data_IF_501857798035
#
_entry.id   IF_501857798035
#
_cell.length_a   1.000
_cell.length_b   1.000
_cell.length_c   1.000
_cell.angle_alpha   90.00
_cell.angle_beta   90.00
_cell.angle_gamma   90.00
#
_symmetry.space_group_name_H-M   'P 1'
#
loop_
_entity.id
_entity.type
_entity.pdbx_description
1 polymer ?
#
# COMPACT_ATOMS: atom_id res chain seq x y z
N UNK A 1 14.58 26.94 20.94
CA UNK A 1 14.41 26.14 19.80
C UNK A 1 15.90 25.83 19.10
N UNK A 2 15.98 24.73 18.70
CA UNK A 2 17.39 24.68 18.02
C UNK A 2 17.42 25.40 16.85
N UNK A 3 18.59 25.74 15.95
CA UNK A 3 17.97 25.67 14.59
C UNK A 3 17.89 25.07 13.92
N UNK A 4 17.54 25.50 12.56
CA UNK A 4 17.19 24.47 11.39
C UNK A 4 18.67 23.21 11.31
N UNK A 5 18.54 22.08 11.21
CA UNK A 5 19.82 20.97 11.46
C UNK A 5 19.78 20.81 10.16
N UNK A 6 19.39 20.62 8.75
CA UNK A 6 19.17 19.69 7.72
C UNK A 6 17.96 20.43 6.65
N UNK A 7 18.50 20.25 5.47
CA UNK A 7 17.38 20.93 4.48
C UNK A 7 15.87 19.87 4.27
N UNK A 8 16.49 18.41 4.43
CA UNK A 8 15.22 17.46 4.29
C UNK A 8 14.67 17.04 5.48
N UNK A 9 13.45 16.73 5.61
CA UNK A 9 13.29 15.52 6.72
C UNK A 9 12.30 14.69 6.51
N UNK A 10 12.98 13.67 6.98
CA UNK A 10 12.33 11.89 6.90
C UNK A 10 11.65 11.85 7.45
N UNK A 11 10.45 11.56 7.45
CA UNK A 11 9.12 11.02 8.50
C UNK A 11 8.65 9.96 7.93
N UNK A 12 9.16 8.40 8.78
CA UNK A 12 8.94 7.44 8.55
C UNK A 12 8.13 6.91 10.15
N UNK A 13 7.41 7.78 10.94
CA UNK A 13 6.64 6.91 12.25
C UNK A 13 5.84 6.58 11.73
N UNK A 14 5.24 5.78 12.69
CA UNK A 14 3.29 5.46 12.30
C UNK A 14 2.53 6.28 11.93
N UNK A 15 1.41 6.04 10.91
CA UNK A 15 0.49 6.74 10.41
C UNK A 15 0.06 7.78 11.49
N UNK A 16 -0.49 7.42 12.60
CA UNK A 16 -1.05 8.62 13.45
C UNK A 16 0.25 9.54 13.68
N UNK A 17 1.28 9.34 13.82
CA UNK A 17 2.33 10.37 14.05
C UNK A 17 2.58 11.10 12.72
N UNK A 18 1.98 11.20 11.58
CA UNK A 18 2.86 11.50 10.35
C UNK A 18 2.38 13.33 10.49
N UNK A 19 0.80 13.80 10.79
CA UNK A 19 0.37 14.78 10.97
C UNK A 19 1.44 15.72 11.49
N UNK A 20 1.03 16.13 12.94
CA UNK A 20 2.13 16.73 13.19
C UNK A 20 3.17 16.99 13.39
N UNK A 21 4.20 16.17 13.07
CA UNK A 21 5.82 16.42 13.20
C UNK A 21 5.96 16.68 11.24
N UNK A 22 4.98 16.31 10.58
CA UNK A 22 5.02 17.04 8.94
C UNK A 22 4.66 18.41 8.79
N UNK A 23 3.76 19.07 9.70
CA UNK A 23 3.65 20.19 10.09
C UNK A 23 4.45 21.07 10.48
N UNK A 24 5.05 20.57 11.88
CA UNK A 24 5.74 21.08 12.57
C UNK A 24 7.19 21.38 11.44
N UNK A 25 7.52 20.45 10.80
CA UNK A 25 8.69 20.54 10.05
C UNK A 25 8.45 21.66 8.63
N UNK A 26 7.51 21.83 8.26
CA UNK A 26 6.98 22.24 7.61
C UNK A 26 7.37 23.68 7.60
N UNK A 27 6.42 24.42 8.52
CA UNK A 27 6.78 25.45 9.77
C UNK A 27 8.18 25.92 10.05
N UNK A 28 9.20 25.00 10.01
CA UNK A 28 10.62 25.44 10.40
C UNK A 28 11.49 25.03 9.49
N UNK A 29 10.67 25.37 7.93
CA UNK A 29 11.17 25.31 6.67
C UNK A 29 11.68 24.04 6.08
N UNK A 30 11.55 22.95 6.80
CA UNK A 30 12.41 21.86 6.60
C UNK A 30 11.37 21.17 4.62
N UNK A 31 11.97 20.60 3.93
CA UNK A 31 11.00 19.88 2.42
C UNK A 31 11.22 18.48 3.43
N UNK A 32 10.10 17.63 2.88
CA UNK A 32 10.05 16.73 3.10
C UNK A 32 9.79 15.54 2.75
N UNK A 33 10.55 14.15 3.34
CA UNK A 33 10.00 12.92 2.67
C UNK A 33 9.19 12.40 3.49
N UNK A 34 8.19 11.82 3.20
CA UNK A 34 6.99 11.42 3.87
C UNK A 34 6.24 10.13 3.91
N UNK A 35 6.70 9.15 4.59
CA UNK A 35 6.01 7.90 4.40
C UNK A 35 4.27 7.93 4.11
N UNK A 36 4.24 6.73 3.72
CA UNK A 36 2.87 6.18 3.13
C UNK A 36 2.00 5.89 4.27
N UNK A 37 0.71 5.92 4.87
CA UNK A 37 0.03 7.10 3.91
C UNK A 37 -0.01 8.48 4.27
N UNK A 38 -0.28 9.38 3.91
CA UNK A 38 0.07 11.17 4.36
C UNK A 38 -0.09 11.06 5.31
N UNK A 39 -1.48 11.21 6.07
CA UNK A 39 -2.06 10.99 7.13
C UNK A 39 -3.24 10.00 7.26
N UNK A 40 -3.51 9.84 9.01
CA UNK A 40 -4.38 8.98 9.58
C UNK A 40 -6.06 9.14 8.93
N UNK A 41 -6.50 10.64 8.39
CA UNK A 41 -7.62 10.78 8.21
C UNK A 41 -7.57 11.80 7.36
N UNK A 42 -8.50 11.48 5.92
CA UNK A 42 -8.60 12.61 4.87
C UNK A 42 -8.52 13.92 5.02
N UNK A 43 -8.83 14.81 6.12
CA UNK A 43 -8.74 16.09 6.39
C UNK A 43 -7.57 16.46 6.59
N UNK A 44 -6.89 15.30 7.31
CA UNK A 44 -5.30 15.87 7.83
C UNK A 44 -4.35 15.55 6.44
N UNK A 45 -4.41 14.65 5.77
CA UNK A 45 -3.97 14.42 4.40
C UNK A 45 -4.68 15.91 3.36
N UNK A 46 -5.66 16.19 3.33
CA UNK A 46 -5.61 17.69 2.35
C UNK A 46 -5.23 19.00 3.69
N UNK A 47 -5.40 19.42 4.83
CA UNK A 47 -4.34 20.42 5.52
C UNK A 47 -2.97 19.91 4.95
N UNK A 48 -2.48 18.86 5.15
CA UNK A 48 -1.14 19.00 4.74
C UNK A 48 -0.78 19.47 3.36
N UNK A 49 -1.31 19.01 2.31
CA UNK A 49 -1.44 19.80 1.14
C UNK A 49 -1.46 21.34 0.97
N UNK A 50 -2.39 22.02 1.56
CA UNK A 50 -3.08 23.19 1.85
C UNK A 50 -1.66 23.68 2.72
N UNK A 51 -1.26 23.14 3.43
CA UNK A 51 0.05 23.99 3.97
C UNK A 51 1.69 24.09 3.24
N UNK A 52 1.58 22.92 2.66
CA UNK A 52 2.84 22.83 1.80
C UNK A 52 2.74 24.21 0.85
N UNK A 53 1.60 24.08 0.52
CA UNK A 53 1.43 25.10 -0.53
C UNK A 53 1.85 26.74 0.33
N UNK A 54 0.77 26.47 1.41
CA UNK A 54 1.03 28.09 1.84
C UNK A 54 2.31 27.98 2.47
N UNK A 55 3.25 27.24 2.82
CA UNK A 55 4.54 27.44 3.24
C UNK A 55 5.30 27.59 1.77
N UNK A 56 5.05 27.21 1.04
CA UNK A 56 6.37 27.17 -0.30
C UNK A 56 7.07 25.72 -0.11
N UNK A 57 6.67 24.90 0.52
CA UNK A 57 7.70 23.52 1.11
C UNK A 57 7.71 22.43 0.36
N UNK A 58 8.66 21.54 -0.54
CA UNK A 58 8.71 20.09 -0.61
C UNK A 58 7.99 19.15 -0.39
N UNK A 59 7.02 18.37 -0.38
CA UNK A 59 6.66 17.09 0.23
C UNK A 59 6.43 16.05 -0.98
N UNK A 60 7.41 14.74 -0.84
CA UNK A 60 7.49 14.00 -1.32
C UNK A 60 6.83 12.68 -0.49
N UNK A 61 5.93 12.39 -0.99
CA UNK A 61 5.60 11.00 -0.73
C UNK A 61 6.09 9.83 -1.28
N UNK A 62 6.06 8.63 0.00
CA UNK A 62 6.90 7.64 0.04
C UNK A 62 6.17 6.48 -1.08
N UNK A 63 5.39 6.72 -2.10
CA UNK A 63 4.94 6.12 -3.11
C UNK A 63 5.92 5.45 -3.86
N UNK A 64 6.74 4.23 -3.29
CA UNK A 64 7.71 3.84 -4.03
C UNK A 64 7.37 2.84 -5.37
N UNK A 65 5.90 2.29 -5.55
CA UNK A 65 6.25 1.75 -6.79
C UNK A 65 6.11 2.48 -7.87
N UNK A 66 5.69 3.67 -8.06
CA UNK A 66 6.14 4.61 -9.24
C UNK A 66 7.77 4.37 -9.48
N UNK A 67 8.31 4.29 -8.35
CA UNK A 67 9.53 4.34 -8.94
C UNK A 67 10.15 2.63 -9.36
N UNK A 68 9.33 1.53 -9.39
CA UNK A 68 10.03 0.06 -9.16
C UNK A 68 10.26 0.34 -10.82
N UNK A 69 11.41 -0.32 -11.65
CA UNK A 69 11.37 -0.76 -12.87
C UNK A 69 9.99 -1.42 -13.54
N UNK A 70 9.17 -2.05 -13.11
CA UNK A 70 8.14 -2.85 -13.70
C UNK A 70 7.07 -1.73 -13.52
N UNK A 71 6.45 -1.35 -12.73
CA UNK A 71 5.61 -0.04 -13.31
C UNK A 71 6.10 1.13 -14.05
N UNK A 72 7.54 1.34 -14.15
CA UNK A 72 8.23 1.92 -15.16
C UNK A 72 8.03 1.82 -16.79
N UNK A 73 8.22 0.66 -16.89
CA UNK A 73 8.04 -0.09 -18.18
C UNK A 73 6.23 -0.17 -18.60
N UNK A 74 5.71 -0.36 -17.54
CA UNK A 74 4.36 -0.37 -17.26
C UNK A 74 3.61 0.84 -17.85
N UNK A 75 3.90 1.94 -17.38
CA UNK A 75 3.61 3.53 -17.42
C UNK A 75 4.35 3.95 -19.34
N UNK A 76 5.88 3.31 -19.41
CA UNK A 76 5.90 3.70 -20.87
C UNK A 76 5.47 3.04 -21.97
N UNK A 77 4.59 1.60 -21.78
CA UNK A 77 4.06 0.98 -22.84
C UNK A 77 2.61 1.96 -22.88
N UNK A 78 1.95 1.91 -21.87
CA UNK A 78 0.65 3.06 -21.85
C UNK A 78 1.14 4.14 -23.05
N UNK A 79 2.07 5.09 -22.33
CA UNK A 79 2.60 6.38 -23.03
C UNK A 79 2.99 6.12 -24.53
N UNK A 80 3.60 4.92 -24.67
CA UNK A 80 3.66 5.06 -26.15
C UNK A 80 2.85 4.69 -27.13
N UNK A 81 1.43 4.72 -26.90
CA UNK A 81 -0.28 5.01 -27.61
C UNK A 81 0.14 3.05 -28.06
N UNK A 82 0.87 2.12 -27.65
CA UNK A 82 0.74 0.87 -28.21
C UNK A 82 -0.23 -0.01 -27.79
N UNK A 83 -1.08 0.61 -26.33
CA UNK A 83 -2.22 -0.38 -26.28
C UNK A 83 -3.60 0.63 -26.71
N UNK A 84 -3.00 1.65 -27.49
CA UNK A 84 -4.61 2.69 -27.97
C UNK A 84 -5.28 3.60 -26.62
N UNK A 85 -6.84 3.32 -26.56
CA UNK A 85 -7.55 3.95 -25.27
C UNK A 85 -7.55 3.09 -24.47
N UNK A 86 -7.06 3.44 -23.20
CA UNK A 86 -7.55 2.70 -22.35
C UNK A 86 -8.78 2.58 -21.50
N UNK A 87 -9.35 1.17 -21.84
CA UNK A 87 -10.73 1.22 -21.51
C UNK A 87 -10.62 0.39 -19.97
N UNK A 88 -10.42 -0.38 -19.60
CA UNK A 88 -10.09 -1.07 -18.24
C UNK A 88 -8.69 -1.45 -17.80
N UNK A 89 -8.60 -1.29 -16.38
CA UNK A 89 -7.44 -1.96 -15.64
C UNK A 89 -8.08 -2.88 -14.69
N UNK A 90 -7.72 -3.92 -14.39
CA UNK A 90 -7.90 -4.97 -13.11
C UNK A 90 -6.50 -4.55 -12.36
N UNK A 91 -6.28 -4.91 -10.90
CA UNK A 91 -5.31 -5.06 -10.71
C UNK A 91 -5.59 -5.82 -8.80
N UNK A 92 -4.68 -5.93 -8.59
CA UNK A 92 -4.83 -7.43 -7.23
C UNK A 92 -3.13 -6.76 -6.56
N UNK A 93 -3.52 -7.11 -5.02
CA UNK A 93 -2.39 -7.15 -4.03
C UNK A 93 -2.43 -8.07 -3.13
N UNK A 94 -2.20 -9.43 -3.67
CA UNK A 94 -1.95 -10.52 -2.80
C UNK A 94 -0.80 -10.00 -0.95
N UNK A 95 -1.82 -9.79 -0.14
CA UNK A 95 -1.12 -8.91 0.61
C UNK A 95 -0.22 -10.12 1.49
N UNK A 96 -0.35 -11.64 1.37
CA UNK A 96 0.17 -12.69 1.95
C UNK A 96 -0.51 -13.35 3.32
N UNK A 97 -0.71 -14.34 3.69
CA UNK A 97 -1.05 -15.00 5.15
C UNK A 97 -0.42 -14.59 6.18
N UNK A 98 0.84 -14.77 6.04
CA UNK A 98 1.55 -14.31 6.88
C UNK A 98 1.67 -13.15 7.09
N UNK A 99 1.72 -11.81 6.45
CA UNK A 99 1.98 -10.25 6.49
C UNK A 99 0.22 -10.01 6.75
N UNK A 100 -0.73 -10.51 6.13
CA UNK A 100 -2.05 -10.28 7.25
C UNK A 100 -1.99 -10.73 8.82
N UNK A 101 -1.53 -11.64 8.90
CA UNK A 101 -1.25 -11.95 10.19
C UNK A 101 -0.63 -11.58 11.45
N UNK A 102 0.59 -10.83 10.72
CA UNK A 102 1.46 -10.03 11.47
C UNK A 102 1.01 -8.49 11.71
N UNK A 103 0.41 -7.91 10.29
CA UNK A 103 0.03 -6.53 10.28
C UNK A 103 -1.65 -6.02 10.38
N UNK A 104 -2.22 -6.93 10.34
CA UNK A 104 -3.57 -6.59 10.23
C UNK A 104 -4.55 -7.67 11.42
N UNK A 105 -3.91 -8.48 11.99
CA UNK A 105 -4.88 -9.62 12.57
C UNK A 105 -3.99 -9.17 14.05
N UNK A 106 -2.83 -9.35 14.46
CA UNK A 106 -2.10 -9.62 15.50
C UNK A 106 -1.79 -7.81 15.60
N UNK A 107 -0.96 -6.82 14.54
CA UNK A 107 0.00 -5.84 14.61
C UNK A 107 -1.36 -4.49 14.76
N UNK A 108 -0.12 -4.11 14.34
CA UNK A 108 -0.66 -2.51 15.16
C UNK A 108 -2.23 -1.68 13.75
N UNK A 109 -2.08 -2.41 12.78
CA UNK A 109 -3.36 -2.17 12.25
C UNK A 109 -4.73 -2.77 12.43
N UNK A 110 -5.04 -4.58 13.40
CA UNK A 110 -5.87 -4.94 13.46
C UNK A 110 -6.94 -4.21 13.79
N UNK A 111 -6.90 -3.40 14.85
CA UNK A 111 -8.49 -2.66 14.85
C UNK A 111 -8.38 -1.58 14.64
N UNK A 112 -9.61 -1.39 12.93
CA UNK A 112 -9.83 -0.15 12.35
C UNK A 112 -10.11 0.98 12.98
N UNK A 113 -10.95 0.76 14.32
CA UNK A 113 -11.07 2.25 15.14
C UNK A 113 -9.95 2.78 16.17
N UNK A 114 -8.84 2.14 16.05
CA UNK A 114 -7.46 3.20 16.61
C UNK A 114 -6.70 2.59 15.28
N UNK A 115 -7.14 2.40 14.29
CA UNK A 115 -5.80 2.23 13.63
C UNK A 115 -6.00 3.17 11.90
N UNK A 116 -4.85 2.93 11.18
CA UNK A 116 -5.53 2.91 9.48
C UNK A 116 -6.27 2.45 9.32
N UNK A 117 -7.21 2.36 8.51
CA UNK A 117 -8.33 1.44 7.53
C UNK A 117 -7.17 0.40 6.28
N UNK A 118 -7.22 -0.63 6.52
CA UNK A 118 -6.40 -1.64 5.71
C UNK A 118 -6.00 -1.11 4.01
N UNK A 119 -7.55 -0.94 3.62
CA UNK A 119 -7.21 -0.41 2.15
C UNK A 119 -6.21 1.45 2.41
N UNK A 120 -5.90 1.47 3.48
CA UNK A 120 -5.28 3.18 3.00
C UNK A 120 -3.88 2.96 3.74
N UNK A 121 -3.88 2.19 4.50
CA UNK A 121 -2.34 1.80 5.13
C UNK A 121 -1.71 0.86 3.90
N UNK A 122 -1.93 -0.10 3.71
CA UNK A 122 -1.67 -1.19 2.94
C UNK A 122 -1.44 -0.79 1.26
N UNK A 123 -2.71 -0.49 0.98
CA UNK A 123 -3.08 -0.14 -0.43
C UNK A 123 -3.54 1.38 -1.06
N UNK A 124 -2.93 1.89 -0.55
CA UNK A 124 -3.21 3.52 -0.37
C UNK A 124 -1.70 3.97 -1.98
N UNK A 125 -0.86 2.80 -2.17
CA UNK A 125 -0.18 2.60 -3.03
C UNK A 125 -0.82 2.22 -4.28
N UNK A 126 -1.90 0.96 -4.06
CA UNK A 126 -2.33 0.41 -5.59
C UNK A 126 -3.38 1.45 -6.19
N UNK A 127 -4.31 2.47 -5.35
CA UNK A 127 -5.10 3.10 -5.51
C UNK A 127 -3.97 4.47 -6.26
N UNK A 128 -2.89 4.65 -5.88
CA UNK A 128 -1.55 5.69 -6.48
C UNK A 128 -1.28 5.35 -8.17
N UNK A 129 -1.07 3.89 -8.02
CA UNK A 129 -0.93 3.49 -8.88
C UNK A 129 -1.37 3.33 -10.43
N UNK A 130 -2.91 2.53 -10.08
CA UNK A 130 -4.42 3.27 -10.87
C UNK A 130 -4.69 4.97 -10.79
N UNK A 131 -4.19 5.56 -10.48
CA UNK A 131 -4.69 6.67 -10.45
C UNK A 131 -3.38 7.14 -11.35
N UNK A 132 -1.95 7.29 -11.08
CA UNK A 132 -0.84 7.38 -12.00
C UNK A 132 -0.94 6.45 -13.37
N UNK A 133 -1.23 5.52 -13.83
CA UNK A 133 -1.19 5.02 -15.01
C UNK A 133 -2.32 5.42 -15.77
N UNK A 134 -3.77 5.40 -15.57
CA UNK A 134 -5.16 6.13 -15.71
C UNK A 134 -4.66 7.56 -16.26
N UNK A 135 -4.19 8.44 -15.36
CA UNK A 135 -3.97 9.57 -15.82
C UNK A 135 -5.21 10.43 -16.06
N UNK A 136 -6.13 10.14 -15.72
CA UNK A 136 -7.68 10.95 -15.62
C UNK A 136 -8.15 10.78 -13.96
N UNK A 137 -9.15 11.78 -13.93
CA UNK A 137 -9.71 11.63 -12.18
C UNK A 137 -10.66 10.63 -12.19
N UNK A 138 -10.84 10.18 -11.18
CA UNK A 138 -12.04 9.22 -10.89
C UNK A 138 -13.05 10.17 -10.19
N UNK A 139 -14.17 10.03 -10.86
CA UNK A 139 -15.04 10.15 -10.60
C UNK A 139 -16.21 9.49 -9.38
N UNK A 140 -16.06 8.04 -9.46
CA UNK A 140 -17.20 7.18 -8.49
C UNK A 140 -16.59 6.21 -8.33
N UNK A 141 -17.02 5.46 -7.21
CA UNK A 141 -16.33 4.15 -6.70
C UNK A 141 -17.54 3.32 -5.92
N UNK A 142 -17.49 2.38 -5.59
CA UNK A 142 -18.05 1.63 -5.04
C UNK A 142 -16.82 0.05 -4.12
N UNK A 143 -17.25 -0.17 -3.23
CA UNK A 143 -16.78 -1.16 -2.24
C UNK A 143 -16.99 -2.32 -1.41
N UNK A 144 -16.99 -3.20 -1.62
CA UNK A 144 -16.80 -4.46 -0.56
C UNK A 144 -15.71 -5.09 -0.01
N UNK A 145 -16.12 -5.58 1.12
CA UNK A 145 -14.92 -6.44 1.94
C UNK A 145 -15.62 -6.88 3.35
N UNK A 146 -14.72 -7.48 3.94
CA UNK A 146 -15.16 -8.22 5.15
C UNK A 146 -13.98 -8.90 5.97
N UNK A 147 -14.09 -9.28 7.14
CA UNK A 147 -13.47 -10.07 7.91
C UNK A 147 -13.96 -11.14 8.16
N UNK A 148 -14.02 -11.99 7.32
CA UNK A 148 -14.78 -13.84 6.96
C UNK A 148 -13.80 -14.36 7.79
N UNK A 149 -12.47 -14.72 7.85
CA UNK A 149 -11.73 -16.04 7.71
C UNK A 149 -10.72 -15.70 9.07
N UNK A 150 -10.18 -14.48 9.59
CA UNK A 150 -9.51 -14.15 10.82
C UNK A 150 -10.37 -14.16 11.67
N UNK A 151 -11.63 -15.20 12.54
CA UNK A 151 -12.50 -15.16 13.28
C UNK A 151 -12.13 -16.15 14.20
N UNK A 152 -12.63 -15.83 15.74
CA UNK A 152 -13.41 -17.09 16.31
C UNK A 152 -13.97 -18.34 15.59
N UNK A 153 -14.77 -18.24 15.00
CA UNK A 153 -15.73 -19.22 14.00
C UNK A 153 -14.81 -20.09 13.77
N UNK A 154 -13.62 -19.55 12.60
CA UNK A 154 -12.66 -20.41 12.10
C UNK A 154 -11.86 -21.03 12.86
N UNK A 155 -11.53 -20.78 14.06
CA UNK A 155 -10.29 -21.51 15.00
C UNK A 155 -10.38 -22.94 14.80
N UNK A 156 -9.77 -23.77 14.80
CA UNK A 156 -9.05 -24.90 14.84
C UNK A 156 -10.23 -25.65 16.42
N UNK A 157 -10.62 -26.64 16.56
CA UNK A 157 -10.50 -27.10 17.60
C UNK A 157 -9.14 -27.39 18.12
N UNK A 158 -9.63 -27.29 19.73
CA UNK A 158 -8.57 -26.59 20.33
C UNK A 158 -7.44 -26.08 20.21
N UNK A 159 -7.53 -25.11 19.40
CA UNK A 159 -6.68 -23.77 19.36
C UNK A 159 -6.50 -23.24 20.36
N UNK A 160 -5.36 -22.98 20.84
CA UNK A 160 -5.13 -22.23 22.55
C UNK A 160 -5.77 -20.75 21.70
N UNK A 161 -5.57 -19.68 23.11
CA UNK A 161 -5.73 -18.47 22.84
C UNK A 161 -3.70 -17.57 22.27
N UNK A 162 -2.97 -18.16 22.36
CA UNK A 162 -2.00 -18.01 21.99
C UNK A 162 -0.88 -19.42 21.45
N UNK A 163 -0.30 -19.03 20.58
CA UNK A 163 0.88 -20.21 19.74
C UNK A 163 1.41 -20.74 20.53
N UNK A 164 2.08 -20.13 21.52
CA UNK A 164 2.82 -20.38 22.44
C UNK A 164 2.46 -21.46 23.68
N UNK A 165 1.19 -21.47 23.31
CA UNK A 165 0.64 -22.27 24.88
C UNK A 165 0.38 -23.62 24.69
N UNK A 166 1.13 -24.65 23.49
CA UNK A 166 1.13 -25.77 23.06
C UNK A 166 -0.29 -26.16 22.10
N UNK A 167 0.06 -25.47 21.05
CA UNK A 167 -0.82 -25.56 20.12
C UNK A 167 -1.03 -26.73 19.72
N UNK A 168 -1.92 -28.21 19.15
CA UNK A 168 -1.79 -29.18 18.49
C UNK A 168 -1.47 -29.26 17.02
N UNK A 169 -2.22 -27.61 16.49
CA UNK A 169 -1.86 -27.73 14.95
C UNK A 169 -0.71 -27.14 14.62
N UNK A 170 0.43 -26.62 15.16
CA UNK A 170 1.17 -25.75 15.36
C UNK A 170 2.40 -26.32 14.49
N UNK A 171 2.29 -27.28 13.83
CA UNK A 171 3.37 -27.47 12.85
C UNK A 171 3.07 -27.85 11.45
N UNK A 172 1.79 -27.35 11.20
CA UNK A 172 0.74 -27.09 9.56
C UNK A 172 0.41 -26.12 9.82
N UNK A 173 0.43 -25.39 10.63
CA UNK A 173 -0.67 -23.99 10.83
C UNK A 173 0.43 -22.75 9.89
N UNK A 174 0.31 -22.36 8.85
CA UNK A 174 0.70 -21.51 8.61
C UNK A 174 0.86 -20.00 9.55
N UNK A 175 0.14 -19.85 9.99
CA UNK A 175 0.30 -18.82 11.22
C UNK A 175 0.86 -18.84 12.28
N UNK A 176 1.57 -19.65 12.95
CA UNK A 176 2.16 -20.32 14.10
C UNK A 176 2.83 -18.69 14.31
N UNK A 177 2.84 -18.66 15.43
CA UNK A 177 3.79 -17.28 15.87
C UNK A 177 5.25 -17.48 16.09
N UNK A 178 5.28 -19.30 16.68
CA UNK A 178 6.66 -19.80 16.75
C UNK A 178 7.24 -19.64 15.42
N UNK A 179 6.60 -19.32 14.14
CA UNK A 179 7.59 -19.14 13.20
C UNK A 179 8.78 -17.89 12.89
N UNK A 180 8.22 -16.90 13.72
CA UNK A 180 9.27 -15.75 14.23
C UNK A 180 10.67 -16.52 14.44
N UNK A 181 10.84 -17.59 15.27
CA UNK A 181 12.20 -17.86 15.25
C UNK A 181 12.23 -18.43 14.30
N UNK A 182 11.97 -19.37 13.23
CA UNK A 182 12.48 -19.55 12.34
C UNK A 182 12.46 -18.74 11.04
N UNK A 183 11.60 -18.99 10.22
CA UNK A 183 11.36 -18.71 8.81
C UNK A 183 11.13 -17.03 8.65
N UNK A 184 10.17 -16.66 9.78
CA UNK A 184 10.00 -15.43 9.68
C UNK A 184 10.49 -14.41 10.27
N UNK A 185 11.91 -14.32 11.00
CA UNK A 185 12.62 -14.22 12.00
C UNK A 185 12.49 -12.38 11.46
N UNK A 186 13.13 -12.24 10.10
CA UNK A 186 12.72 -10.82 9.64
C UNK A 186 11.96 -10.15 9.69
N UNK A 187 10.67 -10.55 9.99
CA UNK A 187 9.46 -9.56 10.98
C UNK A 187 9.65 -9.28 11.81
N UNK A 188 10.71 -9.60 12.95
CA UNK A 188 10.65 -9.36 14.62
C UNK A 188 11.30 -7.80 14.17
N UNK A 189 12.22 -7.31 13.38
CA UNK A 189 12.57 -5.91 12.89
C UNK A 189 11.62 -4.59 12.89
N UNK A 190 10.61 -5.38 12.55
CA UNK A 190 9.40 -3.92 12.35
C UNK A 190 8.70 -4.02 14.40
N UNK A 191 9.03 -4.93 15.19
CA UNK A 191 7.87 -4.94 16.21
C UNK A 191 8.54 -5.37 17.42
N UNK A 192 10.28 -5.81 17.27
CA UNK A 192 10.87 -6.33 18.18
C UNK A 192 11.86 -5.66 17.99
N UNK A 193 12.46 -4.60 19.62
CA UNK A 193 13.90 -3.71 19.48
C UNK A 193 15.28 -4.63 19.75
N UNK A 194 15.86 -4.28 18.56
CA UNK A 194 17.54 -5.40 18.72
C UNK A 194 16.90 -7.13 18.55
N UNK A 195 15.85 -6.95 17.54
CA UNK A 195 15.55 -8.33 17.55
C UNK A 195 16.91 -9.31 16.68
N UNK A 196 17.61 -8.03 15.71
CA UNK A 196 18.91 -9.00 15.19
C UNK A 196 20.14 -9.72 15.82
N UNK A 197 20.19 -8.90 17.41
CA UNK A 197 21.15 -9.23 18.12
C UNK A 197 20.37 -10.22 19.05
N UNK A 198 18.91 -10.81 19.70
CA UNK A 198 18.47 -11.38 20.58
C UNK A 198 18.55 -12.70 20.35
N UNK A 199 18.58 -13.58 21.20
CA UNK A 199 18.66 -15.62 21.43
C UNK A 199 17.77 -15.82 20.99
N UNK A 200 17.35 -16.91 20.59
CA UNK A 200 16.42 -17.70 20.18
C UNK A 200 15.38 -17.64 22.02
N UNK A 201 15.97 -17.88 22.73
CA UNK A 201 14.97 -18.12 23.70
C UNK A 201 14.80 -16.58 24.32
N UNK A 202 15.80 -15.53 24.23
CA UNK A 202 14.58 -14.12 24.61
C UNK A 202 13.85 -13.99 23.71
N UNK A 203 13.65 -14.05 22.24
CA UNK A 203 12.50 -13.85 21.53
C UNK A 203 11.37 -14.50 22.11
N UNK A 204 11.56 -16.22 22.19
CA UNK A 204 10.48 -17.35 22.77
C UNK A 204 10.06 -16.74 23.68
N UNK A 205 10.66 -15.98 24.91
CA UNK A 205 10.13 -15.41 26.27
C UNK A 205 9.44 -13.84 26.14
N UNK A 206 9.95 -13.53 24.87
CA UNK A 206 9.14 -11.92 24.36
C UNK A 206 7.85 -12.69 23.99
N UNK A 207 7.64 -13.75 23.06
CA UNK A 207 6.19 -13.71 22.10
C UNK A 207 5.50 -14.65 23.11
N UNK A 208 6.09 -15.02 24.30
CA UNK A 208 4.86 -15.88 24.94
C UNK A 208 3.92 -14.16 25.62
N UNK A 209 4.61 -13.37 26.22
CA UNK A 209 3.74 -12.20 26.48
C UNK A 209 3.32 -11.27 25.21
N UNK A 210 4.06 -11.50 24.01
CA UNK A 210 3.52 -9.94 23.16
C UNK A 210 2.04 -10.41 22.47
N UNK A 211 1.36 -9.30 21.94
CA UNK A 211 0.43 -9.70 21.17
C UNK A 211 0.81 -10.29 19.99
N UNK A 212 1.95 -10.52 19.45
CA UNK A 212 2.10 -11.41 18.46
C UNK A 212 2.30 -13.19 18.38
N UNK A 213 2.17 -13.64 19.61
CA UNK A 213 1.69 -14.63 20.30
C UNK A 213 0.46 -15.05 19.86
N UNK A 214 -0.70 -13.93 20.00
CA UNK A 214 -1.92 -14.67 19.90
C UNK A 214 -2.36 -15.58 18.88
N UNK A 215 -3.50 -16.52 18.75
CA UNK A 215 -3.75 -16.70 17.52
C UNK A 215 -4.18 -16.12 16.78
N UNK A 216 -4.25 -15.99 15.24
CA UNK A 216 -4.64 -15.42 14.92
C UNK A 216 -6.58 -15.17 14.75
N UNK A 217 -7.24 -16.51 14.99
CA UNK A 217 -8.59 -16.83 15.29
C UNK A 217 -8.68 -16.23 16.50
N UNK A 218 -7.84 -15.85 17.44
CA UNK A 218 -8.54 -15.38 19.03
C UNK A 218 -8.38 -14.03 18.89
N UNK A 219 -7.90 -12.91 18.19
CA UNK A 219 -7.54 -12.02 18.24
C UNK A 219 -8.68 -11.14 18.45
N UNK A 220 -8.80 -9.58 18.73
CA UNK A 220 -9.36 -8.90 18.18
C UNK A 220 -9.94 -7.81 17.29
N UNK A 221 -9.04 -8.23 16.09
CA UNK A 221 -9.22 -7.76 14.89
C UNK A 221 -10.26 -7.43 14.65
N UNK A 222 -10.59 -6.23 13.36
CA UNK A 222 -11.16 -5.64 13.11
C UNK A 222 -11.20 -5.42 11.25
N UNK A 223 -9.63 -5.68 10.82
CA UNK A 223 -9.29 -5.06 9.91
C UNK A 223 -9.92 -6.25 8.57
N UNK A 224 -10.14 -5.95 7.61
CA UNK A 224 -11.00 -6.81 6.69
C UNK A 224 -10.04 -7.91 5.78
N UNK A 225 -9.81 -9.12 5.54
CA UNK A 225 -9.37 -9.95 4.97
C UNK A 225 -9.18 -10.00 3.79
N UNK A 226 -10.35 -9.33 2.72
CA UNK A 226 -10.37 -9.41 1.60
C UNK A 226 -11.55 -7.89 1.07
N UNK A 227 -10.71 -7.36 0.23
CA UNK A 227 -11.88 -6.32 0.01
C UNK A 227 -11.78 -5.92 -1.78
N UNK A 228 -12.76 -5.73 -2.24
CA UNK A 228 -13.04 -5.21 -3.99
C UNK A 228 -13.52 -4.07 -3.59
N UNK A 229 -12.37 -3.22 -5.32
CA UNK A 229 -13.09 -1.80 -5.31
C UNK A 229 -13.47 -1.74 -6.44
N UNK A 230 -14.46 -1.03 -6.79
CA UNK A 230 -15.06 -0.51 -8.80
C UNK A 230 -14.73 0.84 -8.83
N UNK A 231 -13.84 1.02 -10.03
CA UNK A 231 -13.93 2.29 -9.86
C UNK A 231 -14.60 3.29 -11.51
N UNK A 232 -14.55 4.24 -11.81
CA UNK A 232 -15.20 4.81 -12.75
C UNK A 232 -14.17 6.36 -12.79
N UNK A 233 -13.73 5.99 -14.11
CA UNK A 233 -12.56 7.14 -14.06
C UNK A 233 -13.82 8.51 -15.50
N UNK A 234 -12.68 9.74 -15.44
CA UNK A 234 -13.37 10.13 -16.76
C UNK A 234 -12.77 9.68 -18.07
N UNK A 235 -13.78 10.30 -18.96
CA UNK A 235 -13.48 9.63 -20.41
C UNK A 235 -13.92 7.79 -20.32
N UNK A 236 -14.92 7.65 -19.42
CA UNK A 236 -15.53 6.38 -19.62
C UNK A 236 -14.30 5.26 -19.06
N UNK A 237 -13.20 5.55 -18.38
CA UNK A 237 -12.18 4.05 -18.19
C UNK A 237 -12.93 3.82 -17.10
N UNK A 238 -12.65 2.34 -16.89
CA UNK A 238 -13.36 1.38 -15.51
C UNK A 238 -11.93 0.77 -15.06
N UNK A 239 -11.95 0.62 -13.92
CA UNK A 239 -10.56 -0.07 -12.91
C UNK A 239 -11.57 -1.02 -12.07
N UNK A 240 -10.96 -1.84 -11.71
CA UNK A 240 -10.99 -2.45 -10.13
C UNK A 240 -10.03 -3.16 -9.46
N UNK A 241 -9.86 -3.25 -8.40
CA UNK A 241 -9.14 -3.31 -7.39
C UNK A 241 -9.04 -4.81 -6.55
N UNK A 242 -8.71 -5.44 -6.00
CA UNK A 242 -8.73 -6.62 -5.37
C UNK A 242 -7.42 -6.53 -4.20
N UNK A 243 -7.51 -6.40 -2.89
CA UNK A 243 -6.63 -6.36 -2.00
C UNK A 243 -7.18 -7.71 -1.07
N UNK A 244 -6.28 -8.74 -1.14
CA UNK A 244 -6.71 -10.22 -0.56
C UNK A 244 -5.60 -10.78 0.56
N UNK A 245 -5.95 -11.42 1.59
CA UNK A 245 -5.19 -11.73 2.35
C UNK A 245 -4.69 -13.43 1.86
N UNK A 246 -5.18 -13.85 1.06
CA UNK A 246 -5.63 -15.31 0.24
C UNK A 246 -4.40 -15.63 -0.97
N UNK A 247 -4.13 -14.34 -1.59
CA UNK A 247 -2.85 -14.11 -2.34
C UNK A 247 -1.43 -13.38 -2.06
N UNK A 248 -0.51 -13.78 -3.06
CA UNK A 248 0.52 -13.04 -2.61
C UNK A 248 1.25 -12.42 -4.18
N UNK A 249 1.95 -11.30 -3.36
CA UNK A 249 2.33 -10.09 -4.87
C UNK A 249 1.27 -9.39 -5.29
N UNK A 250 1.47 -8.36 -6.26
CA UNK A 250 0.92 -7.91 -7.35
C UNK A 250 0.87 -8.71 -8.77
N UNK A 251 -0.69 -8.12 -9.20
CA UNK A 251 -1.24 -8.48 -10.68
C UNK A 251 -1.52 -7.20 -11.30
N UNK A 252 -1.30 -7.09 -12.71
CA UNK A 252 -2.33 -5.82 -13.24
C UNK A 252 -2.25 -6.69 -14.69
N UNK A 253 -3.63 -6.27 -15.11
CA UNK A 253 -4.46 -6.12 -16.84
C UNK A 253 -4.83 -4.72 -17.25
N UNK A 254 -4.35 -4.67 -18.36
CA UNK A 254 -4.71 -3.84 -18.81
C UNK A 254 -4.92 -3.47 -20.27
N UNK A 255 -6.41 -3.40 -20.59
CA UNK A 255 -7.21 -3.43 -21.52
C UNK A 255 -7.26 -2.32 -22.48
N UNK A 256 -6.90 -2.18 -23.83
CA UNK A 256 -6.59 -1.40 -24.26
C UNK A 256 -6.95 -1.59 -26.08
N UNK A 257 -7.98 -0.38 -26.68
CA UNK A 257 -8.90 -0.40 -27.52
C UNK A 257 -7.70 -1.43 -28.89
N UNK A 258 -6.39 -1.35 -28.56
CA UNK A 258 -5.41 -1.75 -29.86
C UNK A 258 -4.63 -3.22 -28.95
N UNK A 259 -4.54 -2.92 -28.19
CA UNK A 259 -3.41 -4.34 -27.17
C UNK A 259 -3.85 -4.69 -26.12
N UNK A 260 -4.37 -5.93 -24.82
CA UNK A 260 -3.92 -6.00 -23.58
C UNK A 260 -2.68 -5.78 -23.14
N UNK A 261 -2.22 -5.48 -22.02
CA UNK A 261 -1.22 -5.96 -20.63
C UNK A 261 -1.34 -6.52 -19.99
N UNK A 262 -0.64 -7.68 -19.51
CA UNK A 262 -0.71 -8.89 -19.11
C UNK A 262 0.52 -8.61 -17.92
N UNK A 263 0.71 -8.45 -16.59
CA UNK A 263 1.64 -8.37 -15.46
C UNK A 263 1.98 -8.51 -14.09
N UNK A 264 2.69 -8.87 -13.94
CA UNK A 264 2.83 -9.12 -12.31
C UNK A 264 3.35 -10.29 -11.53
N UNK A 265 3.40 -11.08 -10.73
CA UNK A 265 3.88 -11.86 -10.02
C UNK A 265 2.72 -13.69 -10.74
N UNK A 266 1.72 -13.51 -11.32
CA UNK A 266 1.15 -13.92 -11.51
C UNK A 266 1.55 -14.71 -13.11
N UNK A 267 1.87 -13.31 -14.03
CA UNK A 267 2.38 -12.98 -15.14
C UNK A 267 3.32 -13.58 -14.91
N UNK A 268 4.90 -13.31 -14.33
CA UNK A 268 5.93 -14.20 -14.54
C UNK A 268 6.02 -15.24 -14.14
N UNK A 269 5.06 -16.12 -13.02
CA UNK A 269 5.29 -17.20 -12.89
C UNK A 269 4.43 -18.55 -13.97
N UNK A 270 3.85 -17.75 -14.56
CA UNK A 270 2.83 -18.50 -15.79
C UNK A 270 3.59 -19.05 -17.48
N UNK A 271 4.31 -17.34 -17.21
CA UNK A 271 4.86 -16.98 -18.63
C UNK A 271 6.47 -16.93 -18.71
N UNK A 272 6.84 -16.51 -17.53
CA UNK A 272 8.83 -16.58 -17.28
C UNK A 272 9.08 -15.17 -18.22
N UNK A 273 7.35 -14.68 -17.93
CA UNK A 273 7.82 -12.60 -18.20
C UNK A 273 7.17 -12.04 -17.33
N UNK A 274 8.23 -11.22 -16.88
CA UNK A 274 7.11 -9.96 -16.10
C UNK A 274 5.87 -9.35 -16.62
N UNK A 275 5.98 -8.86 -18.33
CA UNK A 275 4.73 -8.09 -18.81
C UNK A 275 4.92 -8.99 -20.11
N UNK A 276 3.55 -9.19 -20.43
CA UNK A 276 3.37 -9.58 -22.09
C UNK A 276 2.34 -8.46 -22.78
N UNK A 277 2.91 -8.15 -23.83
CA UNK A 277 1.37 -7.29 -24.59
C UNK A 277 0.92 -8.17 -25.59
N UNK A 278 -0.13 -8.44 -25.65
CA UNK A 278 -0.79 -8.87 -27.00
C UNK A 278 -1.74 -7.95 -27.64
N UNK A 279 -1.31 -7.49 -28.61
CA UNK A 279 -1.84 -7.10 -30.22
C UNK A 279 -2.92 -7.47 -30.23
N UNK A 280 -4.16 -6.82 -30.56
CA UNK A 280 -5.67 -7.29 -31.11
C UNK A 280 -5.66 -7.55 -32.37
N UNK A 281 -4.62 -7.28 -33.38
CA UNK A 281 -5.65 -7.07 -34.30
C UNK A 281 -4.34 -8.56 -35.38
N UNK A 282 -3.18 -8.80 -34.59
CA UNK A 282 -2.68 -9.99 -34.67
C UNK A 282 -2.07 -10.97 -33.84
N UNK A 283 -3.11 -10.91 -32.61
CA UNK A 283 -2.42 -11.45 -31.86
C UNK A 283 -0.56 -11.90 -31.29
N UNK A 284 0.07 -10.98 -31.74
CA UNK A 284 1.24 -10.68 -31.18
C UNK A 284 1.41 -10.88 -30.38
N UNK A 285 2.56 -11.43 -29.29
CA UNK A 285 3.03 -11.51 -28.10
C UNK A 285 4.08 -10.55 -27.86
N UNK A 286 4.77 -9.54 -27.47
CA UNK A 286 5.66 -9.32 -26.68
C UNK A 286 5.92 -9.46 -24.95
N UNK A 287 7.36 -9.77 -25.57
CA UNK A 287 7.55 -10.24 -23.65
C UNK A 287 8.53 -9.19 -23.10
N UNK A 288 7.94 -8.69 -21.94
CA UNK A 288 9.72 -8.17 -21.17
C UNK A 288 9.72 -8.83 -19.88
N UNK A 289 11.37 -8.67 -20.17
CA UNK A 289 11.79 -9.55 -18.83
C UNK A 289 12.58 -8.20 -17.92
N UNK A 290 11.87 -7.66 -16.79
CA UNK A 290 12.93 -6.43 -15.83
C UNK A 290 13.34 -7.20 -15.37
N UNK A 291 14.90 -5.89 -15.32
CA UNK A 291 16.10 -6.29 -14.21
C UNK A 291 14.82 -5.70 -12.82
N UNK A 292 15.36 -6.93 -11.89
CA UNK A 292 15.20 -6.42 -10.35
C UNK A 292 15.97 -6.52 -9.66
N UNK A 293 16.20 -5.16 -9.49
CA UNK A 293 17.46 -4.98 -8.00
C UNK A 293 16.91 -5.97 -7.11
N UNK A 294 17.74 -6.56 -6.43
CA UNK A 294 17.67 -7.13 -4.80
C UNK A 294 17.00 -6.55 -4.01
N UNK A 295 17.39 -5.22 -4.04
CA UNK A 295 16.46 -4.35 -2.89
C UNK A 295 14.79 -3.86 -2.75
N UNK A 296 14.98 -3.30 -1.81
CA UNK A 296 12.94 -3.00 -1.32
C UNK A 296 12.51 -2.58 -2.19
N UNK A 297 11.37 -3.12 -2.16
CA UNK A 297 9.85 -3.10 -3.15
C UNK A 297 10.41 -3.40 -4.46
N UNK A 298 11.34 -4.34 -4.66
CA UNK A 298 11.91 -4.37 -6.65
C UNK A 298 12.84 -3.31 -7.04
N UNK A 299 13.83 -2.34 -6.22
CA UNK A 299 14.01 -1.52 -6.35
C UNK A 299 13.38 -0.01 -6.33
N UNK A 300 12.25 0.13 -5.78
CA UNK A 300 11.32 1.18 -5.63
C UNK A 300 11.74 1.77 -4.80
N UNK A 301 12.42 1.27 -3.39
CA UNK A 301 12.83 1.99 -2.72
C UNK A 301 14.01 3.00 -2.83
N UNK A 302 15.19 2.29 -3.51
CA UNK A 302 16.35 3.34 -4.19
C UNK A 302 16.62 4.04 -5.71
N UNK A 303 15.09 3.78 -6.10
CA UNK A 303 14.51 5.00 -6.99
C UNK A 303 13.92 5.95 -6.46
N UNK A 304 13.13 5.83 -5.52
CA UNK A 304 12.75 6.34 -4.53
C UNK A 304 13.40 7.57 -4.07
N UNK A 305 15.04 7.53 -3.12
CA UNK A 305 15.85 8.15 -2.47
C UNK A 305 16.58 8.75 -4.04
N UNK A 306 17.05 8.30 -4.89
CA UNK A 306 17.96 8.99 -6.26
C UNK A 306 16.52 10.31 -6.63
N UNK A 307 15.82 9.66 -6.58
CA UNK A 307 14.24 10.36 -7.37
C UNK A 307 14.08 11.90 -6.25
N UNK A 308 14.36 11.69 -4.89
CA UNK A 308 14.30 12.49 -3.72
C UNK A 308 15.75 13.55 -4.15
N UNK A 309 16.71 13.52 -4.29
CA UNK A 309 18.20 13.70 -4.72
C UNK A 309 18.41 14.57 -5.94
N UNK A 310 17.14 14.12 -6.78
CA UNK A 310 17.12 15.22 -7.86
C UNK A 310 16.63 16.27 -7.79
N UNK A 311 14.97 16.01 -6.96
CA UNK A 311 13.79 16.22 -7.05
C UNK A 311 13.93 17.90 -6.00
N UNK A 312 14.86 17.21 -5.15
CA UNK A 312 15.39 18.20 -3.99
C UNK A 312 16.25 19.34 -4.49
N UNK A 313 17.08 19.03 -5.47
CA UNK A 313 17.73 19.69 -6.24
C UNK A 313 17.99 20.70 -7.30
N UNK A 314 16.80 20.71 -7.84
CA UNK A 314 16.21 21.21 -9.04
C UNK A 314 16.21 23.22 -8.40
N UNK A 315 16.60 23.63 -9.42
CA UNK A 315 16.30 25.09 -9.34
C UNK A 315 14.78 25.58 -9.46
N UNK A 316 13.70 24.91 -10.43
CA UNK A 316 12.57 25.17 -10.70
C UNK A 316 12.16 24.14 -9.62
N UNK A 317 10.95 24.48 -9.57
CA UNK A 317 9.86 23.14 -8.44
C UNK A 317 8.75 22.84 -10.12
N UNK A 318 9.40 21.83 -10.58
CA UNK A 318 8.93 21.28 -11.56
C UNK A 318 7.53 20.05 -10.40
N UNK A 319 6.63 19.93 -10.36
CA UNK A 319 5.70 19.00 -10.12
C UNK A 319 6.48 17.73 -9.46
N UNK A 320 6.37 17.45 -8.30
CA UNK A 320 7.34 16.45 -7.63
C UNK A 320 6.58 15.17 -8.48
N UNK A 321 7.11 14.18 -8.67
CA UNK A 321 6.69 12.71 -9.28
C UNK A 321 5.58 12.02 -8.32
N UNK A 322 5.89 11.99 -6.62
CA UNK A 322 4.98 11.58 -5.83
C UNK A 322 4.63 12.90 -5.06
N UNK A 323 4.67 14.27 -5.33
CA UNK A 323 3.99 15.45 -4.35
C UNK A 323 2.98 14.64 -3.71
N UNK A 324 2.94 15.28 -2.69
CA UNK A 324 1.54 15.81 -1.58
C UNK A 324 0.23 16.01 -2.47
N UNK A 325 0.41 17.07 -3.24
CA UNK A 325 -0.49 17.42 -4.30
C UNK A 325 -0.77 16.56 -5.28
N UNK A 326 -0.47 15.45 -5.38
CA UNK A 326 -0.45 14.73 -6.82
C UNK A 326 -0.92 13.24 -6.17
N UNK A 327 -0.54 13.47 -4.62
CA UNK A 327 -1.07 12.21 -3.82
C UNK A 327 -2.38 12.05 -3.43
N UNK A 328 -2.71 13.61 -3.20
CA UNK A 328 -3.98 13.52 -2.59
C UNK A 328 -5.04 12.96 -3.32
N UNK A 329 -5.22 12.97 -4.29
CA UNK A 329 -5.78 11.85 -5.49
C UNK A 329 -6.31 10.63 -4.88
N UNK A 330 -5.12 10.15 -4.99
CA UNK A 330 -5.57 8.33 -4.65
C UNK A 330 -5.48 8.32 -3.13
N UNK A 331 -5.05 8.81 -2.04
CA UNK A 331 -5.91 8.67 -0.79
C UNK A 331 -7.13 9.26 -0.60
N UNK A 332 -7.57 9.93 -1.56
CA UNK A 332 -8.92 10.36 -1.87
C UNK A 332 -9.70 9.07 -2.62
N UNK A 333 -9.35 8.32 -2.93
CA UNK A 333 -9.80 7.00 -3.69
C UNK A 333 -9.89 6.13 -2.54
N UNK A 334 -8.80 6.17 -1.83
CA UNK A 334 -8.45 5.12 -0.64
C UNK A 334 -9.54 5.07 0.75
N UNK A 335 -9.97 6.47 1.41
CA UNK A 335 -10.71 6.78 2.03
C UNK A 335 -11.95 6.78 1.73
N UNK A 336 -12.28 7.28 0.27
CA UNK A 336 -13.64 6.47 -0.35
C UNK A 336 -13.96 5.16 -0.38
N UNK A 337 -13.06 4.60 -0.44
CA UNK A 337 -13.33 2.80 -0.69
C UNK A 337 -13.67 2.55 0.40
N UNK A 338 -13.09 3.06 1.23
CA UNK A 338 -13.45 2.23 2.79
C UNK A 338 -14.85 2.87 3.23
N UNK A 339 -14.80 4.59 3.28
CA UNK A 339 -16.30 4.66 3.57
C UNK A 339 -17.44 3.80 2.67
N UNK A 340 -17.16 3.83 1.03
CA UNK A 340 -18.00 2.82 0.34
C UNK A 340 -17.98 1.76 0.97
N UNK A 341 -17.62 0.73 1.52
CA UNK A 341 -17.44 -0.42 2.17
C UNK A 341 -18.00 -0.61 3.68
N UNK A 342 -18.43 0.58 4.30
CA UNK A 342 -18.97 0.98 5.26
C UNK A 342 -20.19 1.22 4.95
N UNK A 343 -20.73 2.02 4.42
CA UNK A 343 -21.87 2.40 3.85
C UNK A 343 -22.79 1.68 2.94
N UNK A 344 -21.86 0.49 2.10
CA UNK A 344 -22.43 0.34 0.66
C UNK A 344 -23.03 0.94 -0.16
N UNK A 345 -22.86 2.06 -0.29
CA UNK A 345 -23.16 2.66 -1.65
C UNK A 345 -22.21 3.23 -2.42
N UNK A 346 -22.46 3.83 -3.01
CA UNK A 346 -21.31 4.30 -4.42
C UNK A 346 -21.00 5.54 -3.79
N UNK A 347 -19.52 5.66 -3.82
CA UNK A 347 -19.53 7.34 -3.20
C UNK A 347 -18.45 8.13 -4.85
N UNK A 348 -19.58 9.48 -4.94
CA UNK A 348 -19.02 10.17 -5.56
C UNK A 348 -17.48 11.11 -5.17
N UNK A 349 -16.23 11.60 -5.57
CA UNK A 349 -14.97 11.64 -5.35
C UNK A 349 -15.57 13.06 -5.20
N UNK A 350 -15.67 13.67 -5.95
CA UNK A 350 -16.21 15.49 -6.05
C UNK A 350 -16.68 15.88 -4.56
N UNK A 351 -18.11 15.11 -4.45
CA UNK A 351 -18.61 15.32 -3.16
C UNK A 351 -18.04 14.79 -1.81
N UNK A 352 -16.87 13.77 -1.97
CA UNK A 352 -16.31 13.55 -1.15
C UNK A 352 -15.64 14.09 -0.72
N UNK A 353 -14.61 14.85 -1.06
CA UNK A 353 -13.53 15.30 -1.11
C UNK A 353 -13.98 16.74 -0.53
N UNK A 354 -15.01 17.42 -1.67
CA UNK A 354 -15.42 18.57 -0.66
C UNK A 354 -15.86 19.05 0.40
N UNK A 355 -16.76 17.52 1.05
CA UNK A 355 -17.48 17.34 2.07
C UNK A 355 -16.33 17.52 3.38
N UNK A 356 -14.85 16.95 3.36
CA UNK A 356 -13.64 16.68 3.95
C UNK A 356 -12.58 17.91 4.02
N UNK A 357 -12.76 18.72 2.67
CA UNK A 357 -12.40 20.17 2.90
C UNK A 357 -13.17 21.18 3.53
N UNK A 358 -14.21 20.75 3.96
CA UNK A 358 -15.24 22.07 5.13
C UNK A 358 -15.16 21.49 6.53
N UNK A 359 -15.20 20.17 6.37
CA UNK A 359 -15.54 19.60 7.81
C UNK A 359 -13.77 20.08 8.67
#
# INVERSE_FOLDING_TARGET
AQPKLADVMIIGTQDNYHYAPCLQAMEKGYDILLEKPIAQTLTEVIDLDRQAARLGRRVLVCHVLRYTPFYTKVKAIIDSGLLGEIMTLNATEGVGDWHQAHSYVRGKWAVTDRATPMIVAKSCHDMDIIAWLLNRPCLSLSSWGELSYFTAANAPPAAPARCTDGCPHADTCPYDARLYLTKHRRWLDYIYNDAGAASIDEIRAWLAASPWSRCVYRCDNTAVDHQVVSLRFDGGATATFTMTAFGWGRDIEIFGTQARLWGGESCLKHSGADIIVETHATSDRVRFNISHDATGHGGGDSGLINALYTEMTRDTPARLRSSVSVSVASHVMAFAAEAARQSGQIVNLTDFHNYHLVS
#
